data_IF_324144257216
#
_entry.id   IF_324144257216
#
_cell.length_a   1.000
_cell.length_b   1.000
_cell.length_c   1.000
_cell.angle_alpha   90.00
_cell.angle_beta   90.00
_cell.angle_gamma   90.00
#
_symmetry.space_group_name_H-M   'P 1'
#
loop_
_entity.id
_entity.type
_entity.pdbx_description
1 polymer ?
#
# COMPACT_ATOMS: atom_id res chain seq x y z
N UNK A 1 35.00 5.38 -3.98
CA UNK A 1 33.67 4.40 -4.17
C UNK A 1 34.34 3.03 -4.88
N UNK A 2 34.38 2.39 -4.52
CA UNK A 2 34.10 0.81 -5.13
C UNK A 2 33.16 0.52 -6.03
N UNK A 3 33.05 0.74 -7.42
CA UNK A 3 31.98 0.32 -8.49
C UNK A 3 31.72 -1.23 -8.28
N UNK A 4 30.89 -1.59 -7.16
CA UNK A 4 30.46 -3.21 -7.14
C UNK A 4 30.14 -3.74 -9.19
N UNK A 5 30.35 -4.18 -9.38
CA UNK A 5 29.75 -4.82 -10.40
C UNK A 5 29.45 -6.29 -10.58
N UNK A 6 28.28 -6.57 -10.90
CA UNK A 6 27.41 -8.10 -10.82
C UNK A 6 27.79 -8.28 -12.16
N UNK A 7 28.76 -9.53 -12.27
CA UNK A 7 29.00 -10.22 -13.70
C UNK A 7 27.77 -11.58 -13.48
N UNK A 8 26.93 -11.91 -14.22
CA UNK A 8 26.81 -13.07 -14.74
C UNK A 8 27.46 -13.73 -15.91
N UNK A 9 28.19 -14.62 -15.52
CA UNK A 9 29.49 -15.50 -16.59
C UNK A 9 28.11 -16.22 -18.15
N UNK A 10 28.91 -16.46 -18.79
CA UNK A 10 28.29 -17.10 -20.04
C UNK A 10 27.32 -18.13 -19.37
N UNK A 11 26.32 -18.42 -19.70
CA UNK A 11 25.36 -19.48 -19.30
C UNK A 11 24.07 -19.93 -20.25
N UNK A 12 23.79 -20.77 -20.43
CA UNK A 12 22.56 -21.54 -20.66
C UNK A 12 20.85 -21.35 -20.55
N UNK A 13 20.31 -20.62 -21.17
CA UNK A 13 18.56 -20.64 -21.16
C UNK A 13 17.79 -22.01 -21.86
N UNK A 14 16.79 -22.55 -21.01
CA UNK A 14 16.18 -23.04 -21.95
C UNK A 14 14.54 -22.51 -21.93
N UNK A 15 14.13 -21.87 -23.05
CA UNK A 15 12.94 -21.42 -23.96
C UNK A 15 12.09 -22.36 -23.36
N UNK A 16 10.41 -21.88 -23.02
CA UNK A 16 9.24 -22.27 -22.95
C UNK A 16 9.03 -23.72 -24.24
N UNK A 17 9.87 -23.50 -25.49
CA UNK A 17 9.62 -24.37 -26.31
C UNK A 17 10.49 -25.69 -26.27
N UNK A 18 10.95 -25.39 -25.55
CA UNK A 18 12.55 -26.61 -25.33
C UNK A 18 13.71 -26.10 -25.88
N UNK A 19 13.74 -24.97 -26.70
CA UNK A 19 15.48 -24.73 -27.57
C UNK A 19 16.05 -23.83 -26.26
N UNK A 20 17.40 -24.35 -26.62
CA UNK A 20 18.00 -23.87 -25.95
C UNK A 20 19.26 -22.45 -26.52
N UNK A 21 18.83 -21.22 -25.35
CA UNK A 21 19.58 -20.54 -26.09
C UNK A 21 21.19 -19.86 -25.31
N UNK A 22 21.77 -19.61 -25.79
CA UNK A 22 23.38 -19.12 -24.97
C UNK A 22 22.86 -17.92 -24.59
N UNK A 23 23.13 -16.95 -23.55
CA UNK A 23 23.54 -15.47 -22.82
C UNK A 23 24.47 -15.98 -22.87
N UNK A 24 25.37 -14.78 -23.24
CA UNK A 24 26.97 -14.14 -23.32
C UNK A 24 27.28 -13.22 -21.90
N UNK A 25 27.90 -13.40 -21.60
CA UNK A 25 28.58 -12.39 -19.91
C UNK A 25 27.87 -11.40 -20.14
N UNK A 26 27.35 -11.23 -19.01
CA UNK A 26 26.58 -9.44 -19.03
C UNK A 26 27.21 -8.94 -17.86
N UNK A 27 27.40 -7.94 -17.65
CA UNK A 27 28.23 -7.47 -16.46
C UNK A 27 26.88 -6.10 -16.64
N UNK A 28 26.47 -6.21 -15.26
CA UNK A 28 25.49 -5.03 -14.70
C UNK A 28 26.61 -4.11 -13.60
N UNK A 29 26.98 -2.58 -13.49
CA UNK A 29 26.79 -1.57 -12.84
C UNK A 29 25.80 -2.20 -12.10
N UNK A 30 26.11 -2.43 -10.20
CA UNK A 30 25.40 -2.66 -9.44
C UNK A 30 24.25 -1.14 -9.35
N UNK A 31 24.11 -0.15 -9.78
CA UNK A 31 23.25 0.76 -10.07
C UNK A 31 21.98 0.21 -10.59
N UNK A 32 21.85 -0.64 -11.58
CA UNK A 32 21.05 -1.34 -12.50
C UNK A 32 19.94 -2.21 -11.51
N UNK A 33 20.34 -2.30 -10.34
CA UNK A 33 20.13 -3.21 -9.00
C UNK A 33 19.45 -2.35 -8.52
N UNK A 34 19.40 -0.71 -8.82
CA UNK A 34 18.31 0.07 -8.26
C UNK A 34 18.86 0.45 -6.84
N UNK A 35 20.51 0.27 -6.31
CA UNK A 35 20.34 0.84 -5.15
C UNK A 35 19.69 -0.14 -4.01
N UNK A 36 20.75 -1.12 -3.20
CA UNK A 36 20.17 -1.58 -2.41
C UNK A 36 20.31 -0.18 -1.28
N UNK A 37 19.30 0.14 -1.37
CA UNK A 37 19.17 1.48 -0.13
C UNK A 37 19.92 0.27 0.95
N UNK A 38 21.24 1.32 1.24
CA UNK A 38 21.51 0.04 2.66
C UNK A 38 20.81 0.15 3.93
N UNK A 39 20.11 -1.68 4.04
CA UNK A 39 19.23 -1.16 5.36
C UNK A 39 19.24 -0.10 6.23
N UNK A 40 20.56 -0.24 6.89
CA UNK A 40 21.33 0.71 7.45
C UNK A 40 21.02 2.46 7.38
N UNK A 41 20.71 2.61 6.26
CA UNK A 41 20.56 4.17 5.34
C UNK A 41 19.30 4.31 5.58
N UNK A 42 18.54 3.37 5.18
CA UNK A 42 16.75 3.75 5.53
C UNK A 42 16.31 3.43 6.72
N UNK A 43 16.63 2.97 7.56
CA UNK A 43 16.80 2.63 8.90
C UNK A 43 16.77 3.83 9.54
N UNK A 44 18.00 4.32 9.21
CA UNK A 44 18.44 5.88 10.21
C UNK A 44 17.50 6.86 9.50
N UNK A 45 16.84 6.94 8.39
CA UNK A 45 15.64 7.99 7.99
C UNK A 45 14.36 7.81 8.81
N UNK A 46 14.35 5.85 8.57
CA UNK A 46 12.86 5.89 9.60
C UNK A 46 12.67 6.48 11.17
N UNK A 47 14.04 6.10 11.54
CA UNK A 47 13.84 6.21 13.35
C UNK A 47 13.59 7.66 13.47
N UNK A 48 13.22 8.71 12.80
CA UNK A 48 12.61 9.95 13.24
C UNK A 48 11.46 10.06 12.89
N UNK A 49 10.64 8.83 12.18
CA UNK A 49 9.45 8.90 11.30
C UNK A 49 8.59 8.72 12.19
N UNK A 50 6.77 9.42 12.60
CA UNK A 50 6.05 8.36 13.76
C UNK A 50 5.60 7.04 12.43
N UNK A 51 5.44 6.70 13.29
CA UNK A 51 5.04 4.74 13.48
C UNK A 51 4.24 4.84 12.63
N UNK A 52 3.13 5.53 12.41
CA UNK A 52 1.75 5.27 11.70
C UNK A 52 2.29 6.20 10.60
N UNK A 53 3.34 6.35 9.73
CA UNK A 53 3.32 7.08 8.20
C UNK A 53 4.48 5.63 7.92
N UNK A 54 5.08 5.08 8.42
CA UNK A 54 6.24 3.93 7.92
C UNK A 54 5.17 3.11 7.16
N UNK A 55 4.21 2.49 7.41
CA UNK A 55 3.31 1.64 6.39
C UNK A 55 2.89 2.22 5.32
N UNK A 56 2.64 3.91 5.30
CA UNK A 56 2.48 4.67 3.46
C UNK A 56 3.77 4.67 3.07
N UNK A 57 4.71 5.07 3.70
CA UNK A 57 6.15 4.89 2.94
C UNK A 57 6.30 3.95 2.53
N UNK A 58 6.78 2.42 3.12
CA UNK A 58 6.74 1.09 2.34
C UNK A 58 6.09 0.74 1.19
N UNK A 59 4.64 1.42 1.24
CA UNK A 59 4.08 1.27 -0.25
C UNK A 59 4.62 2.14 -1.47
N UNK A 60 4.47 3.21 -0.91
CA UNK A 60 5.49 4.00 -1.55
C UNK A 60 6.96 3.62 -2.26
N UNK A 61 7.52 2.67 -1.54
CA UNK A 61 9.15 2.36 -1.96
C UNK A 61 8.67 1.35 -2.55
N UNK A 62 7.60 0.42 -2.09
CA UNK A 62 7.36 -0.56 -3.06
C UNK A 62 7.02 -0.43 -4.65
N UNK A 63 6.17 0.63 -5.27
CA UNK A 63 6.15 1.69 -6.09
C UNK A 63 7.24 1.67 -6.66
N UNK A 64 8.32 2.37 -6.19
CA UNK A 64 9.19 3.17 -6.79
C UNK A 64 10.21 1.88 -7.26
N UNK A 65 10.47 0.54 -6.09
CA UNK A 65 11.10 -0.38 -6.37
C UNK A 65 10.94 -1.22 -7.59
N UNK A 66 8.97 -1.45 -7.81
CA UNK A 66 8.86 -2.00 -9.32
C UNK A 66 8.81 -1.53 -10.21
N UNK A 67 8.90 0.12 -10.44
CA UNK A 67 9.03 0.88 -11.58
C UNK A 67 10.31 0.66 -11.88
N UNK A 68 11.55 0.73 -11.26
CA UNK A 68 12.53 0.49 -11.35
C UNK A 68 13.09 -1.03 -11.96
N UNK A 69 12.18 -1.80 -11.27
CA UNK A 69 12.53 -3.65 -11.53
C UNK A 69 12.03 -3.40 -13.05
N UNK A 70 10.95 -2.93 -13.49
CA UNK A 70 10.65 -2.90 -14.55
C UNK A 70 11.61 -2.60 -15.83
N UNK A 71 11.80 -1.01 -15.75
CA UNK A 71 12.83 -0.48 -16.64
C UNK A 71 14.27 -1.31 -16.32
N UNK A 72 14.82 -1.64 -15.34
CA UNK A 72 15.87 -2.81 -15.43
C UNK A 72 16.04 -3.83 -16.17
N UNK A 73 14.83 -4.98 -16.01
CA UNK A 73 14.16 -5.56 -17.21
C UNK A 73 14.77 -5.24 -18.68
N UNK A 74 13.77 -4.01 -18.82
CA UNK A 74 13.80 -3.68 -19.89
C UNK A 74 14.70 -3.04 -21.19
N UNK A 75 15.74 -2.81 -19.82
CA UNK A 75 16.92 -2.17 -19.98
C UNK A 75 18.23 -3.32 -20.46
N UNK A 76 18.09 -4.39 -19.66
CA UNK A 76 18.50 -5.55 -19.76
C UNK A 76 18.37 -6.55 -21.04
N UNK A 77 16.69 -6.65 -21.36
CA UNK A 77 16.53 -7.21 -22.57
C UNK A 77 16.99 -6.46 -23.57
N UNK A 78 16.71 -5.42 -23.44
CA UNK A 78 17.36 -4.41 -25.13
C UNK A 78 18.75 -4.77 -24.77
N UNK A 79 19.77 -5.09 -24.06
CA UNK A 79 21.06 -4.87 -24.54
C UNK A 79 21.67 -6.37 -24.58
N UNK A 80 20.97 -7.28 -24.05
CA UNK A 80 21.61 -8.66 -23.89
C UNK A 80 20.63 -9.36 -24.30
N UNK A 81 19.44 -9.00 -25.07
CA UNK A 81 18.56 -10.41 -25.50
C UNK A 81 17.68 -11.41 -24.50
N UNK A 82 18.13 -10.86 -23.45
CA UNK A 82 17.87 -12.19 -22.47
C UNK A 82 16.88 -11.72 -20.70
N UNK A 83 16.10 -12.10 -20.43
CA UNK A 83 16.01 -11.60 -18.95
C UNK A 83 16.22 -12.66 -17.93
N UNK A 84 16.79 -12.25 -17.02
CA UNK A 84 16.74 -12.66 -15.75
C UNK A 84 15.70 -13.44 -14.86
N UNK A 85 15.87 -14.64 -14.73
CA UNK A 85 14.98 -15.23 -14.04
C UNK A 85 15.55 -16.20 -12.68
N UNK A 86 14.00 -16.72 -12.09
CA UNK A 86 14.83 -17.44 -10.73
C UNK A 86 14.95 -19.02 -10.92
N UNK A 87 14.74 -19.51 -12.37
CA UNK A 87 14.90 -20.80 -13.15
C UNK A 87 16.17 -20.96 -13.55
N UNK A 88 17.31 -20.23 -13.85
CA UNK A 88 18.32 -20.31 -13.91
C UNK A 88 19.61 -19.97 -12.87
N UNK A 89 20.30 -21.01 -12.80
CA UNK A 89 21.08 -20.93 -11.59
C UNK A 89 21.70 -19.76 -11.13
N UNK A 90 22.50 -18.98 -12.93
CA UNK A 90 23.35 -17.76 -12.63
C UNK A 90 22.75 -16.54 -12.80
N UNK A 91 21.20 -16.56 -12.99
CA UNK A 91 20.06 -15.52 -13.03
C UNK A 91 19.44 -15.69 -11.14
N UNK A 92 20.05 -16.50 -10.66
CA UNK A 92 18.78 -16.95 -9.36
C UNK A 92 19.43 -15.55 -8.66
N UNK A 93 20.68 -15.35 -8.38
CA UNK A 93 21.05 -14.23 -7.46
C UNK A 93 20.94 -13.03 -7.65
N UNK A 94 20.99 -12.46 -8.99
CA UNK A 94 20.73 -11.26 -9.71
C UNK A 94 19.31 -11.14 -9.67
N UNK A 95 18.61 -12.24 -9.62
CA UNK A 95 16.66 -11.88 -9.72
C UNK A 95 16.37 -11.93 -8.12
N UNK A 96 16.89 -12.57 -7.14
CA UNK A 96 16.50 -12.15 -6.25
C UNK A 96 17.05 -11.14 -5.34
N UNK A 97 18.55 -10.52 -5.81
CA UNK A 97 18.73 -9.59 -4.99
C UNK A 97 17.95 -8.17 -5.88
N UNK A 98 16.97 -8.03 -6.41
CA UNK A 98 16.52 -6.74 -7.19
C UNK A 98 14.87 -7.63 -6.94
N UNK A 99 14.50 -8.76 -6.80
CA UNK A 99 12.94 -9.25 -6.48
C UNK A 99 12.77 -8.93 -4.88
N UNK A 100 13.86 -8.89 -3.46
CA UNK A 100 13.87 -9.38 -2.25
C UNK A 100 13.22 -7.55 -1.58
N UNK A 101 13.49 -6.67 -2.14
CA UNK A 101 13.45 -5.39 -1.62
C UNK A 101 11.73 -4.87 -1.86
N UNK A 102 11.45 -5.50 -3.28
CA UNK A 102 9.90 -5.31 -3.59
C UNK A 102 8.89 -6.13 -2.56
N UNK A 103 9.54 -7.40 -2.13
CA UNK A 103 8.36 -8.00 -1.16
C UNK A 103 8.90 -7.34 0.12
N UNK A 104 9.97 -7.41 0.60
CA UNK A 104 9.98 -6.99 2.18
C UNK A 104 9.13 -5.33 2.26
N UNK A 105 9.00 -4.46 1.23
CA UNK A 105 8.37 -3.11 0.75
C UNK A 105 6.84 -3.81 1.27
N UNK A 106 6.23 -4.18 0.03
CA UNK A 106 5.23 -4.86 -0.04
C UNK A 106 4.58 -5.83 2.20
N UNK A 107 5.22 -6.62 2.27
CA UNK A 107 5.21 -7.06 3.54
C UNK A 107 4.90 -5.97 4.56
N UNK A 108 6.07 -5.23 4.74
CA UNK A 108 6.50 -4.47 5.98
C UNK A 108 5.08 -3.14 5.43
N UNK A 109 4.61 -2.78 4.39
CA UNK A 109 4.20 -1.71 4.47
C UNK A 109 2.24 -2.15 4.22
N UNK A 110 2.19 -3.36 3.34
CA UNK A 110 0.46 -3.91 3.65
C UNK A 110 0.36 -4.88 5.36
N UNK A 111 1.62 -5.67 5.77
CA UNK A 111 1.41 -6.10 6.62
C UNK A 111 1.59 -5.10 7.74
N UNK A 112 1.80 -4.09 7.87
CA UNK A 112 1.83 -2.89 9.34
C UNK A 112 -0.10 -2.13 9.35
N UNK A 113 -0.01 -2.01 7.52
CA UNK A 113 -1.55 -1.62 7.35
C UNK A 113 -2.48 -2.37 8.03
N UNK A 114 -2.70 -3.75 7.75
CA UNK A 114 -4.00 -4.83 8.29
C UNK A 114 -4.12 -4.34 9.87
N UNK A 115 -3.09 -4.87 11.06
CA UNK A 115 -3.14 -4.50 12.19
C UNK A 115 -3.75 -2.93 12.88
N UNK A 116 -3.56 -2.16 11.72
CA UNK A 116 -3.93 -0.74 11.40
C UNK A 116 -5.61 -0.74 11.34
N UNK A 117 -6.13 -1.18 10.44
CA UNK A 117 -7.18 -1.27 9.71
C UNK A 117 -8.23 -2.09 10.53
N UNK A 118 -7.66 -3.20 11.00
CA UNK A 118 -8.32 -4.08 11.79
C UNK A 118 -8.78 -3.35 12.86
N UNK A 119 -7.82 -2.68 13.83
CA UNK A 119 -8.32 -1.52 15.07
C UNK A 119 -8.70 -0.70 14.71
N UNK A 120 -8.81 -0.13 13.22
CA UNK A 120 -9.54 1.57 13.06
C UNK A 120 -10.98 0.98 12.44
N UNK A 121 -11.04 0.05 11.69
CA UNK A 121 -12.65 -0.19 11.25
C UNK A 121 -13.85 -0.22 12.39
N UNK A 122 -13.38 -0.93 13.18
CA UNK A 122 -14.35 -1.28 14.76
C UNK A 122 -14.95 -0.06 15.17
N UNK A 123 -13.72 0.80 15.65
CA UNK A 123 -13.57 2.48 15.85
C UNK A 123 -15.21 3.08 15.36
N UNK A 124 -14.70 3.02 14.34
CA UNK A 124 -15.14 3.98 13.36
C UNK A 124 -16.64 3.22 13.09
N UNK A 125 -16.61 2.34 13.18
CA UNK A 125 -18.00 1.56 12.89
C UNK A 125 -18.78 1.53 14.11
N UNK A 126 -18.33 1.50 15.46
CA UNK A 126 -18.85 1.98 16.91
C UNK A 126 -19.39 3.18 16.54
N UNK A 127 -18.45 4.51 16.61
CA UNK A 127 -18.90 5.74 16.56
C UNK A 127 -20.01 6.21 15.60
N UNK A 128 -19.63 5.70 14.18
CA UNK A 128 -20.87 5.75 13.15
C UNK A 128 -22.70 5.25 13.73
N UNK A 129 -22.44 4.48 14.27
CA UNK A 129 -23.31 3.90 15.11
C UNK A 129 -23.93 4.68 16.00
N UNK A 130 -23.23 5.15 17.17
CA UNK A 130 -23.52 6.33 18.53
C UNK A 130 -24.03 7.24 17.82
N UNK A 131 -23.46 7.90 16.88
CA UNK A 131 -23.85 8.80 15.81
C UNK A 131 -25.10 8.84 15.19
N UNK A 132 -25.37 7.49 14.89
CA UNK A 132 -26.53 7.52 13.84
C UNK A 132 -27.86 7.12 15.07
N UNK A 133 -27.27 6.65 16.82
CA UNK A 133 -28.39 6.72 17.68
C UNK A 133 -28.90 8.24 18.18
N UNK A 134 -27.68 8.84 18.17
CA UNK A 134 -27.94 10.34 18.71
C UNK A 134 -28.83 10.97 18.07
N UNK A 135 -28.25 10.60 16.60
CA UNK A 135 -29.39 11.61 15.88
C UNK A 135 -30.79 11.17 15.69
N UNK A 136 -30.61 9.64 15.87
CA UNK A 136 -32.43 9.36 15.64
C UNK A 136 -33.20 9.62 16.99
N UNK A 137 -32.44 9.19 17.86
CA UNK A 137 -33.15 10.28 19.47
C UNK A 137 -33.29 11.67 19.29
N UNK A 138 -32.88 12.33 18.81
CA UNK A 138 -32.87 14.12 18.95
C UNK A 138 -33.89 14.01 17.67
N UNK A 139 -34.16 13.28 16.38
CA UNK A 139 -35.13 13.48 15.65
C UNK A 139 -36.32 13.49 16.52
N UNK A 140 -36.38 12.05 17.10
CA UNK A 140 -37.56 11.33 17.79
C UNK A 140 -38.21 12.17 18.57
N UNK A 141 -37.33 12.79 19.69
CA UNK A 141 -37.85 14.18 20.46
C UNK A 141 -37.66 15.26 20.17
N UNK A 142 -37.71 15.94 18.76
CA UNK A 142 -37.73 16.59 18.16
C UNK A 142 -39.83 16.65 17.69
N UNK A 143 -39.88 15.73 16.75
CA UNK A 143 -41.31 14.93 16.70
C UNK A 143 -42.05 14.84 17.69
N UNK A 144 -41.61 14.39 18.68
CA UNK A 144 -42.77 14.41 19.84
C UNK A 144 -42.98 15.93 20.69
N UNK A 145 -41.81 16.62 20.80
CA UNK A 145 -41.79 18.61 21.35
C UNK A 145 -42.85 18.55 19.81
N UNK A 146 -43.08 18.41 18.50
CA UNK A 146 -43.56 19.10 17.55
C UNK A 146 -45.28 18.15 17.93
N UNK A 147 -45.81 17.36 18.09
CA UNK A 147 -46.81 16.52 18.44
C UNK A 147 -47.41 17.41 19.44
N UNK A 148 -46.77 17.32 20.39
CA UNK A 148 -47.18 17.81 21.75
C UNK A 148 -47.10 19.55 21.56
N UNK A 149 -46.56 19.94 21.17
CA UNK A 149 -47.12 21.72 20.68
C UNK A 149 -48.20 21.66 20.14
N UNK A 150 -48.29 21.00 18.99
CA UNK A 150 -49.27 21.05 18.34
C UNK A 150 -50.83 20.47 18.74
N UNK A 151 -50.96 20.09 19.99
CA UNK A 151 -51.80 19.44 20.39
C UNK A 151 -52.26 19.95 22.15
N UNK A 152 -52.09 21.61 21.66
CA UNK A 152 -52.43 22.64 23.14
C UNK A 152 -53.56 23.19 22.52
N UNK A 153 -54.96 22.82 22.72
CA UNK A 153 -56.12 23.69 21.90
C UNK A 153 -55.73 25.14 22.44
N UNK A 154 -56.21 26.04 21.71
CA UNK A 154 -56.35 27.31 21.98
C UNK A 154 -57.66 27.49 22.68
N UNK A 155 -57.65 27.44 23.80
CA UNK A 155 -58.46 27.70 25.25
C UNK A 155 -59.10 29.45 24.89
N UNK A 156 -59.58 29.30 23.31
CA UNK A 156 -60.23 30.63 23.06
C UNK A 156 -61.44 30.69 22.17
N UNK A 157 -62.36 30.27 22.83
CA UNK A 157 -63.86 30.78 22.14
C UNK A 157 -64.94 29.70 23.07
N UNK A 158 -65.54 30.43 24.12
CA UNK A 158 -66.52 30.81 23.87
C UNK A 158 -67.24 31.86 25.19
N UNK A 159 -67.01 33.19 25.15
CA UNK A 159 -68.09 33.77 26.07
C UNK A 159 -68.42 35.05 25.55
N UNK A 160 -69.42 35.48 24.27
CA UNK A 160 -69.65 37.09 24.46
C UNK A 160 -70.90 36.57 23.24
N UNK A 161 -72.61 35.91 23.60
CA UNK A 161 -73.25 36.44 22.86
C UNK A 161 -74.09 36.33 23.76
N UNK A 162 -74.48 37.40 24.44
CA UNK A 162 -75.77 37.56 25.37
C UNK A 162 -76.25 39.77 24.81
N UNK A 163 -77.36 39.57 24.26
CA UNK A 163 -78.54 40.42 24.33
C UNK A 163 -78.81 40.71 26.15
#
# INVERSE_FOLDING_TARGET
>A
MIMSTVEIPRHTHVNYNGSICEVPTAIFPEVIHGCPMALHGVLRRLQHLPMILIPVIGLIYAGIFCYRYTKAQADINKIYNFTPNGRCPECRNTFYTMWSPIIFSILGGLGLMTPLLILLIPILLIVGLAKAFIGLGTYIVGITKCCLKKNKPSLKFILHTGF
#
